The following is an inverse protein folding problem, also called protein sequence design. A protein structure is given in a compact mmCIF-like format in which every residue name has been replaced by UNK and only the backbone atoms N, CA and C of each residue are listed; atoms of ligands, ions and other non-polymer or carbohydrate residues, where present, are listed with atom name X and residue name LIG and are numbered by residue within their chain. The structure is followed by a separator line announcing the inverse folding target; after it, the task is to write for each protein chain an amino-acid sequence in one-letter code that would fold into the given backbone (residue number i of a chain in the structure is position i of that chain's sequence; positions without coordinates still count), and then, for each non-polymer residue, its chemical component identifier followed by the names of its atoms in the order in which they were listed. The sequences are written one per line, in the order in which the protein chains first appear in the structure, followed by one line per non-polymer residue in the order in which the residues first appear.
data_IF_659428110886
#
_entry.id   IF_659428110886
#
_cell.length_a   1.000
_cell.length_b   1.000
_cell.length_c   1.000
_cell.angle_alpha   90.00
_cell.angle_beta   90.00
_cell.angle_gamma   90.00
#
_symmetry.space_group_name_H-M   'P 1'
#
loop_
_entity.id
_entity.type
_entity.pdbx_description
1 polymer ?
#
# COMPACT_ATOMS: atom_id res chain seq x y z
N UNK A 1 -7.27 -59.43 -8.66
CA UNK A 1 -6.58 -57.88 -8.91
C UNK A 1 -7.22 -57.27 -7.25
N UNK A 2 -6.96 -57.19 -6.49
CA UNK A 2 -7.30 -56.38 -5.67
C UNK A 2 -7.30 -55.32 -5.80
N UNK A 3 -7.59 -54.16 -5.53
CA UNK A 3 -7.64 -52.70 -5.93
C UNK A 3 -7.45 -51.63 -4.74
N UNK A 4 -6.58 -51.61 -4.00
CA UNK A 4 -6.02 -51.14 -2.90
C UNK A 4 -6.32 -49.50 -3.15
N UNK A 5 -7.74 -49.36 -2.37
CA UNK A 5 -7.91 -47.81 -2.42
C UNK A 5 -7.35 -47.26 -1.24
N UNK A 6 -6.39 -46.09 -1.68
CA UNK A 6 -5.42 -45.35 -1.29
C UNK A 6 -5.91 -44.52 -0.16
N UNK A 7 -5.72 -44.94 1.30
CA UNK A 7 -6.60 -44.17 2.10
C UNK A 7 -5.40 -43.27 2.19
N UNK A 8 -5.43 -42.26 1.62
CA UNK A 8 -5.23 -41.05 2.00
C UNK A 8 -4.80 -40.09 3.28
N UNK A 9 -4.17 -40.39 3.93
CA UNK A 9 -4.57 -40.14 5.53
C UNK A 9 -4.52 -38.22 5.47
N UNK A 10 -5.34 -37.65 6.44
CA UNK A 10 -5.57 -36.68 6.52
C UNK A 10 -4.05 -35.98 6.36
N UNK A 11 -3.29 -35.88 6.91
CA UNK A 11 -2.05 -35.56 6.51
C UNK A 11 -1.49 -34.93 5.52
N UNK A 12 -1.78 -35.87 3.94
CA UNK A 12 -1.47 -35.69 3.10
C UNK A 12 -2.29 -34.51 2.45
N UNK A 13 -3.43 -34.68 2.81
CA UNK A 13 -4.45 -33.55 2.99
C UNK A 13 -4.04 -32.29 2.42
N UNK A 14 -3.86 -31.96 4.33
CA UNK A 14 -3.65 -31.06 4.70
C UNK A 14 -2.29 -30.40 4.28
N UNK A 15 -1.47 -31.53 3.80
CA UNK A 15 0.17 -30.51 3.35
C UNK A 15 -0.02 -30.45 1.60
N UNK A 16 -0.74 -31.06 1.35
CA UNK A 16 -1.05 -30.81 -0.67
C UNK A 16 -2.21 -29.38 -0.18
N UNK A 17 -3.14 -28.70 0.81
CA UNK A 17 -3.62 -27.87 0.93
C UNK A 17 -3.00 -26.92 0.77
N UNK A 18 -2.26 -27.57 1.63
CA UNK A 18 -1.05 -26.01 2.65
C UNK A 18 0.00 -25.48 0.97
N UNK A 19 0.23 -26.72 0.12
CA UNK A 19 1.13 -26.41 -0.69
C UNK A 19 0.68 -25.92 -1.89
N UNK A 20 -0.51 -25.96 -1.99
CA UNK A 20 -1.84 -25.23 -3.03
C UNK A 20 -1.73 -23.49 -2.52
N UNK A 21 -2.06 -23.38 -1.41
CA UNK A 21 -1.91 -22.08 -1.15
C UNK A 21 -0.59 -21.13 -1.10
N UNK A 22 0.38 -22.16 -0.44
CA UNK A 22 1.50 -21.24 -1.47
C UNK A 22 1.77 -21.00 -2.11
N UNK A 23 1.65 -22.04 -3.06
CA UNK A 23 1.79 -21.49 -4.64
C UNK A 23 0.73 -20.54 -5.57
N UNK A 24 -0.62 -20.55 -4.88
CA UNK A 24 -1.47 -19.61 -4.81
C UNK A 24 -1.30 -17.97 -4.68
N UNK A 25 -0.63 -18.18 -3.26
CA UNK A 25 0.18 -16.74 -2.45
C UNK A 25 1.39 -16.02 -3.67
N UNK A 26 2.54 -17.37 -3.86
CA UNK A 26 3.33 -16.99 -4.49
C UNK A 26 2.93 -16.27 -6.33
N UNK A 27 1.67 -16.81 -6.88
CA UNK A 27 1.36 -16.96 -8.18
C UNK A 27 0.52 -15.06 -8.10
N UNK A 28 0.41 -15.21 -7.14
CA UNK A 28 -0.64 -13.57 -6.79
C UNK A 28 0.39 -12.92 -6.84
N UNK A 29 1.54 -12.99 -5.91
CA UNK A 29 3.18 -12.14 -5.87
C UNK A 29 3.73 -11.75 -7.07
N UNK A 30 3.42 -12.85 -7.34
CA UNK A 30 4.86 -12.53 -9.17
C UNK A 30 3.93 -12.06 -10.21
N UNK A 31 2.44 -12.40 -10.21
CA UNK A 31 1.54 -11.95 -11.35
C UNK A 31 1.25 -10.19 -10.90
N UNK A 32 1.59 -9.62 -9.69
CA UNK A 32 1.02 -8.60 -9.34
C UNK A 32 2.31 -7.71 -9.67
N UNK A 33 3.31 -8.23 -9.38
CA UNK A 33 4.55 -7.88 -9.75
C UNK A 33 5.37 -7.71 -10.91
N UNK A 34 5.07 -8.75 -12.07
CA UNK A 34 5.09 -8.65 -13.19
C UNK A 34 5.47 -7.40 -13.89
N UNK A 35 3.72 -7.04 -14.10
CA UNK A 35 3.23 -6.05 -15.27
C UNK A 35 4.07 -4.62 -14.10
N UNK A 36 3.99 -4.29 -12.89
CA UNK A 36 5.26 -3.45 -12.32
C UNK A 36 6.28 -3.39 -13.10
N UNK A 37 7.23 -4.33 -13.00
CA UNK A 37 8.70 -4.25 -13.70
C UNK A 37 8.56 -4.43 -15.38
N UNK A 38 7.67 -4.27 -16.09
CA UNK A 38 8.05 -4.14 -17.75
C UNK A 38 7.20 -2.83 -17.79
N UNK A 39 7.14 -2.13 -17.44
CA UNK A 39 6.09 -0.46 -17.55
C UNK A 39 7.29 0.32 -16.93
N UNK A 40 8.26 -0.26 -16.31
CA UNK A 40 9.52 0.81 -15.67
C UNK A 40 10.48 0.99 -16.30
N UNK A 41 10.57 0.47 -17.87
CA UNK A 41 11.57 0.78 -17.86
C UNK A 41 12.20 1.41 -19.66
N UNK A 42 11.60 2.72 -18.64
CA UNK A 42 11.37 3.74 -19.09
C UNK A 42 11.76 5.50 -18.59
N UNK A 43 12.29 5.53 -17.79
CA UNK A 43 12.71 6.98 -17.23
C UNK A 43 13.75 6.85 -16.36
N UNK A 44 14.78 6.65 -16.40
CA UNK A 44 15.28 6.87 -15.21
C UNK A 44 15.65 8.65 -15.55
N UNK A 45 15.21 9.58 -15.03
CA UNK A 45 15.20 10.61 -15.06
C UNK A 45 15.71 11.17 -13.95
N UNK A 46 17.25 11.62 -13.25
CA UNK A 46 17.37 12.32 -12.65
C UNK A 46 16.49 12.33 -10.99
N UNK A 47 16.80 11.54 -9.64
CA UNK A 47 16.31 12.31 -8.97
C UNK A 47 17.23 13.58 -8.89
N UNK A 48 16.33 14.58 -9.42
CA UNK A 48 16.78 15.90 -9.39
C UNK A 48 17.10 16.21 -7.77
N UNK A 49 17.74 17.10 -6.97
CA UNK A 49 18.36 17.64 -5.80
C UNK A 49 16.99 18.74 -6.11
N UNK A 50 15.34 18.20 -5.35
CA UNK A 50 14.69 19.42 -5.13
C UNK A 50 15.21 20.22 -3.86
N UNK A 51 15.88 21.26 -4.31
CA UNK A 51 16.31 22.54 -3.27
C UNK A 51 14.98 22.71 -2.25
N UNK A 52 15.23 22.39 -0.90
CA UNK A 52 14.54 22.27 0.49
C UNK A 52 14.02 23.24 0.71
N UNK A 53 13.54 24.48 -0.22
CA UNK A 53 12.63 25.50 -0.46
C UNK A 53 11.27 25.78 0.29
N UNK A 54 10.85 25.02 -0.45
CA UNK A 54 8.66 24.58 0.35
C UNK A 54 8.35 23.50 0.26
N UNK A 55 9.25 22.74 0.98
CA UNK A 55 8.44 21.68 1.26
C UNK A 55 7.58 21.21 2.67
N UNK A 56 6.57 20.89 1.80
CA UNK A 56 5.12 21.10 2.61
C UNK A 56 5.71 20.18 4.45
N UNK A 57 4.52 21.25 5.04
CA UNK A 57 5.49 20.31 6.97
C UNK A 57 5.00 18.46 6.87
N UNK A 58 4.00 18.47 6.03
CA UNK A 58 3.89 17.05 6.53
C UNK A 58 5.13 15.61 5.77
N UNK A 59 5.29 16.22 3.98
CA UNK A 59 6.06 15.74 3.35
C UNK A 59 7.63 15.85 4.18
N UNK A 60 7.63 16.75 5.09
CA UNK A 60 8.66 16.79 5.93
C UNK A 60 8.83 15.98 6.64
N UNK A 61 8.10 15.70 7.43
CA UNK A 61 7.88 14.99 8.93
C UNK A 61 8.04 13.92 8.21
N UNK A 62 7.25 13.17 7.45
CA UNK A 62 7.61 12.10 6.72
C UNK A 62 8.75 11.65 6.34
N UNK A 63 9.40 12.68 5.49
CA UNK A 63 11.25 12.35 5.33
C UNK A 63 11.93 12.20 6.58
N UNK A 64 11.99 13.08 7.34
CA UNK A 64 12.82 12.57 8.88
C UNK A 64 12.46 11.75 9.27
N UNK A 65 10.77 10.95 9.37
CA UNK A 65 11.09 9.83 10.01
C UNK A 65 11.47 8.71 9.15
N UNK A 66 11.73 8.64 8.04
CA UNK A 66 12.65 7.84 6.95
C UNK A 66 14.01 7.84 7.43
N UNK A 67 14.46 8.61 7.77
CA UNK A 67 15.55 9.07 7.89
C UNK A 67 16.50 8.74 9.14
N UNK A 68 15.49 8.72 9.97
CA UNK A 68 15.71 8.37 11.16
C UNK A 68 15.94 6.11 11.56
N UNK A 69 15.30 5.53 10.17
CA UNK A 69 15.06 4.27 10.15
C UNK A 69 13.62 3.84 10.64
N UNK A 70 12.61 4.96 11.05
CA UNK A 70 11.71 4.36 11.10
C UNK A 70 10.72 4.54 10.03
N UNK A 71 11.39 3.40 8.87
CA UNK A 71 10.31 3.10 7.93
C UNK A 71 9.25 2.53 8.06
N UNK A 72 8.59 1.97 8.98
CA UNK A 72 7.40 1.15 9.34
C UNK A 72 6.52 2.08 9.55
N UNK A 73 6.85 3.41 10.54
CA UNK A 73 6.11 4.02 10.96
C UNK A 73 5.51 5.01 10.13
N UNK A 74 6.44 5.33 9.06
CA UNK A 74 6.35 6.58 8.21
C UNK A 74 5.31 6.26 7.05
N UNK A 75 5.72 4.50 6.72
CA UNK A 75 4.39 3.95 5.90
C UNK A 75 2.69 3.93 6.56
N UNK A 76 3.03 3.52 7.91
CA UNK A 76 1.57 3.78 8.17
C UNK A 76 1.27 5.51 8.35
N UNK A 77 1.90 5.74 8.99
CA UNK A 77 1.15 7.62 8.98
C UNK A 77 1.31 7.96 7.42
N UNK A 78 1.71 7.85 6.46
CA UNK A 78 1.88 8.13 4.78
C UNK A 78 0.25 7.62 4.36
N UNK A 79 -0.17 6.49 4.88
CA UNK A 79 -1.59 6.21 4.50
C UNK A 79 -2.66 6.79 5.14
N UNK A 80 -2.12 6.69 6.30
CA UNK A 80 -3.26 7.32 7.62
C UNK A 80 -3.56 9.09 6.73
N UNK A 81 -2.72 9.61 6.92
CA UNK A 81 -2.51 10.79 6.19
C UNK A 81 -3.99 10.80 5.22
N UNK A 82 -3.48 10.43 4.37
CA UNK A 82 -4.08 10.18 2.70
C UNK A 82 -5.55 10.03 2.86
N UNK A 83 -5.79 9.19 3.63
CA UNK A 83 -6.82 7.93 4.40
C UNK A 83 -7.74 9.50 5.00
N UNK A 84 -7.48 9.64 5.79
CA UNK A 84 -8.30 10.79 6.78
C UNK A 84 -8.64 11.85 5.77
N UNK A 85 -7.62 12.46 4.86
CA UNK A 85 -7.90 13.82 4.41
C UNK A 85 -8.70 13.37 2.99
N UNK A 86 -8.72 12.18 2.90
CA UNK A 86 -9.72 11.54 1.38
C UNK A 86 -11.35 11.40 2.22
N UNK A 87 -11.73 10.75 3.56
CA UNK A 87 -12.64 10.56 4.37
C UNK A 87 -13.08 11.91 4.12
N UNK A 88 -12.59 13.31 4.84
CA UNK A 88 -13.17 14.40 4.85
C UNK A 88 -13.43 14.92 3.85
N UNK A 89 -12.52 14.98 2.35
CA UNK A 89 -12.71 15.90 1.40
C UNK A 89 -14.17 15.55 0.83
N UNK A 90 -14.57 13.73 0.72
CA UNK A 90 -15.68 12.99 0.08
C UNK A 90 -16.74 12.98 1.54
N UNK A 91 -16.49 13.58 2.26
CA UNK A 91 -17.74 13.56 3.60
C UNK A 91 -18.32 12.35 3.99
N UNK A 92 -17.36 11.14 4.05
CA UNK A 92 -17.16 10.00 4.12
C UNK A 92 -17.40 9.32 5.92
N UNK A 93 -18.95 9.07 6.19
CA UNK A 93 -18.69 8.65 7.60
C UNK A 93 -18.25 7.05 7.41
N UNK A 94 -17.72 6.80 8.60
CA UNK A 94 -17.24 5.10 8.79
C UNK A 94 -17.83 5.04 10.18
N UNK A 95 -17.79 3.66 10.69
CA UNK A 95 -18.05 3.07 11.73
C UNK A 95 -16.93 2.98 12.59
N UNK A 96 -16.93 2.66 13.73
CA UNK A 96 -15.53 2.36 14.29
C UNK A 96 -15.75 0.71 14.21
N UNK A 97 -16.40 -0.40 13.31
CA UNK A 97 -16.91 -1.32 13.10
C UNK A 97 -16.10 -1.82 11.99
N UNK A 98 -15.86 -0.50 11.54
CA UNK A 98 -15.82 -0.86 9.27
C UNK A 98 -13.75 -1.08 9.75
N UNK A 99 -13.75 -2.08 9.02
CA UNK A 99 -12.30 -2.35 8.67
C UNK A 99 -11.42 -1.48 7.79
N UNK A 100 -10.19 -0.85 8.01
CA UNK A 100 -9.54 -0.26 6.58
C UNK A 100 -9.73 -0.94 5.43
N UNK A 101 -10.08 -1.77 4.68
CA UNK A 101 -10.75 -2.40 3.53
C UNK A 101 -11.76 -2.03 3.11
N UNK A 102 -12.96 -1.72 4.09
CA UNK A 102 -13.87 -1.46 3.77
C UNK A 102 -14.06 0.29 3.63
N UNK A 103 -13.05 0.82 4.73
CA UNK A 103 -13.23 2.20 4.67
C UNK A 103 -12.30 2.61 3.28
N UNK A 104 -11.55 1.93 3.11
CA UNK A 104 -10.93 2.02 1.45
C UNK A 104 -11.37 1.76 0.21
N UNK A 105 -12.83 1.34 0.38
CA UNK A 105 -13.98 0.74 -0.63
C UNK A 105 -14.69 2.02 -0.54
N UNK A 106 -14.85 2.51 0.39
CA UNK A 106 -16.11 3.32 0.63
C UNK A 106 -15.34 5.08 0.10
N UNK A 107 -14.04 4.79 0.15
CA UNK A 107 -12.65 6.42 -0.44
C UNK A 107 -12.82 5.73 -2.33
N UNK A 108 -12.64 4.38 -3.04
CA UNK A 108 -12.72 4.54 -3.82
C UNK A 108 -13.34 3.88 -5.19
N UNK A 109 -14.65 3.94 -4.32
CA UNK A 109 -16.09 3.97 -5.24
C UNK A 109 -16.46 4.86 -5.28
N UNK A 110 -15.89 6.22 -5.15
CA UNK A 110 -16.54 7.68 -5.36
C UNK A 110 -16.32 8.32 -6.93
N UNK A 111 -17.01 8.70 -7.41
CA UNK A 111 -17.56 8.96 -8.96
C UNK A 111 -16.27 9.84 -9.74
N UNK A 112 -15.52 10.67 -8.45
CA UNK A 112 -15.21 11.67 -8.70
C UNK A 112 -13.54 11.10 -8.56
N UNK A 113 -13.29 9.98 -8.64
CA UNK A 113 -12.04 9.46 -7.90
C UNK A 113 -11.78 8.65 -9.77
N UNK A 114 -10.56 9.56 -10.49
CA UNK A 114 -10.21 8.57 -11.73
C UNK A 114 -9.30 7.09 -11.15
N UNK A 115 -9.55 6.36 -11.89
CA UNK A 115 -8.56 4.93 -12.43
C UNK A 115 -7.54 5.08 -11.55
N UNK A 116 -6.54 6.12 -12.21
CA UNK A 116 -5.41 6.31 -11.87
C UNK A 116 -4.76 6.39 -10.21
N UNK A 117 -5.94 7.64 -9.47
CA UNK A 117 -5.95 7.57 -8.48
C UNK A 117 -6.27 6.57 -7.30
N UNK A 118 -7.38 5.41 -7.64
CA UNK A 118 -7.63 4.07 -7.48
C UNK A 118 -6.68 3.36 -7.31
N UNK A 119 -6.15 2.97 -8.17
CA UNK A 119 -5.15 2.49 -8.87
C UNK A 119 -4.17 2.39 -7.03
N UNK A 120 -3.32 4.19 -7.26
CA UNK A 120 -2.24 4.72 -6.18
C UNK A 120 -2.68 4.41 -5.40
N UNK A 121 -3.96 4.95 -4.52
CA UNK A 121 -4.64 4.59 -3.18
C UNK A 121 -4.33 2.82 -2.93
N UNK A 122 -5.10 2.27 -3.70
CA UNK A 122 -4.22 0.95 -3.66
C UNK A 122 -3.42 0.05 -3.10
N UNK A 123 -2.18 0.42 -4.20
CA UNK A 123 -0.63 0.59 -3.98
C UNK A 123 -0.71 0.93 -2.34
N UNK A 124 -0.75 1.98 -2.01
CA UNK A 124 -0.29 2.47 -0.83
C UNK A 124 -1.16 1.66 -0.03
N UNK A 125 -2.27 1.33 0.11
CA UNK A 125 -3.08 0.31 1.15
C UNK A 125 -2.45 -1.08 1.00
N UNK A 126 -1.70 -1.47 0.02
CA UNK A 126 -1.02 -2.67 -0.02
C UNK A 126 0.32 -2.55 1.05
N UNK A 127 0.78 -1.42 0.41
CA UNK A 127 2.41 -0.76 1.59
C UNK A 127 1.85 -0.95 2.95
N UNK A 128 0.78 -0.56 3.18
CA UNK A 128 0.56 -0.27 4.60
C UNK A 128 -0.23 -1.56 5.20
N UNK A 129 -0.93 -2.34 4.60
CA UNK A 129 -1.01 -3.64 5.67
C UNK A 129 0.26 -4.59 5.40
N UNK A 130 1.07 -4.63 4.50
CA UNK A 130 2.29 -5.09 4.86
C UNK A 130 3.01 -4.23 5.99
N UNK A 131 2.94 -3.19 5.95
CA UNK A 131 3.68 -2.62 6.62
C UNK A 131 3.10 -2.44 8.67
N UNK A 132 1.71 -2.93 8.59
CA UNK A 132 1.03 -3.27 9.66
C UNK A 132 1.22 -4.57 10.29
N UNK A 133 1.17 -5.32 9.39
CA UNK A 133 0.60 -6.62 9.92
C UNK A 133 2.05 -7.73 9.46
N UNK A 134 3.14 -7.16 8.95
CA UNK A 134 3.88 -7.99 8.34
C UNK A 134 5.12 -7.91 9.78
N UNK A 135 5.86 -9.19 9.82
CA UNK A 135 7.10 -9.36 10.79
C UNK A 135 8.39 -8.81 9.97
N UNK A 136 8.25 -8.20 8.79
CA UNK A 136 9.19 -7.95 8.32
C UNK A 136 9.83 -6.45 8.34
N UNK A 137 11.32 -6.28 8.58
CA UNK A 137 11.16 -5.03 8.62
C UNK A 137 10.85 -4.07 6.88
N UNK A 138 10.20 -3.06 7.25
CA UNK A 138 10.29 -2.19 5.95
C UNK A 138 11.17 -2.22 5.86
N UNK A 139 11.36 -1.81 3.86
CA UNK A 139 12.72 -1.96 3.39
C UNK A 139 12.64 -0.15 3.28
N UNK A 140 13.84 0.42 3.16
CA UNK A 140 13.60 2.24 2.65
C UNK A 140 12.98 1.93 1.15
N UNK A 141 13.64 1.42 0.44
CA UNK A 141 12.43 1.11 -0.77
C UNK A 141 11.31 0.83 -0.86
N UNK A 142 10.56 0.19 -0.07
CA UNK A 142 9.20 0.51 -0.06
C UNK A 142 8.76 1.78 0.95
N UNK A 143 9.53 2.43 1.75
CA UNK A 143 9.25 4.04 1.89
C UNK A 143 9.91 4.80 0.87
N UNK A 144 10.29 5.05 0.09
CA UNK A 144 10.62 6.05 -1.20
C UNK A 144 9.90 5.67 -1.94
N UNK A 145 8.97 4.71 -2.63
CA UNK A 145 8.14 3.89 -2.78
C UNK A 145 6.75 4.58 -2.50
N UNK A 146 6.66 4.36 -0.84
CA UNK A 146 5.37 5.19 -0.54
C UNK A 146 5.35 6.82 -0.90
N UNK A 147 6.47 7.42 -0.60
CA UNK A 147 6.16 8.65 -0.71
C UNK A 147 6.58 9.05 -2.09
N UNK A 148 6.49 8.68 -2.82
CA UNK A 148 6.47 9.20 -4.60
C UNK A 148 5.01 9.07 -4.35
N UNK A 149 4.36 8.02 -3.89
CA UNK A 149 2.66 7.80 -4.85
C UNK A 149 1.91 8.67 -3.33
N UNK A 150 2.43 9.12 -2.14
CA UNK A 150 1.87 10.13 -1.65
C UNK A 150 2.01 11.25 -2.09
N UNK A 151 3.26 11.98 -2.53
CA UNK A 151 3.14 13.24 -3.55
C UNK A 151 2.61 13.26 -4.47
N UNK A 152 2.40 12.30 -5.42
CA UNK A 152 1.82 12.46 -6.57
C UNK A 152 0.04 12.07 -6.16
N UNK A 153 -0.63 11.81 -5.18
CA UNK A 153 -1.58 12.59 -4.52
C UNK A 153 -1.82 13.48 -4.00
N UNK A 154 -1.18 14.05 -3.52
CA UNK A 154 -1.10 15.35 -2.95
C UNK A 154 -1.00 16.26 -3.64
N UNK A 155 0.04 16.25 -4.77
CA UNK A 155 -0.14 16.91 -6.02
C UNK A 155 -1.50 16.85 -6.67
N UNK A 156 -2.37 15.81 -6.49
CA UNK A 156 -3.81 15.74 -7.40
C UNK A 156 -5.12 16.57 -6.38
N UNK A 157 -4.22 16.07 -5.04
CA UNK A 157 -5.27 16.65 -3.90
C UNK A 157 -4.69 17.19 -2.57
N UNK A 158 -4.04 18.93 -3.12
CA UNK A 158 -3.46 19.11 -2.47
C UNK A 158 -4.40 20.38 -1.31
N UNK A 159 -5.35 20.07 -1.04
CA UNK A 159 -5.72 20.33 0.24
C UNK A 159 -6.24 19.38 1.37
N UNK A 160 -5.48 17.85 1.07
CA UNK A 160 -4.65 17.21 1.69
C UNK A 160 -3.66 17.26 2.86
N UNK A 161 -3.09 18.16 2.64
CA UNK A 161 -1.82 18.89 3.20
C UNK A 161 -2.26 19.59 4.01
N UNK A 162 -2.96 20.36 3.91
CA UNK A 162 -3.64 21.99 4.97
C UNK A 162 -4.64 21.33 6.40
N UNK A 163 -4.58 19.69 6.69
CA UNK A 163 -5.22 18.69 7.57
C UNK A 163 -4.37 18.88 8.70
N UNK A 164 -2.77 18.54 8.43
CA UNK A 164 -1.84 18.78 9.74
C UNK A 164 -1.73 20.01 10.78
N UNK A 165 -2.84 21.30 10.37
CA UNK A 165 -2.66 22.24 10.44
C UNK A 165 -3.76 22.75 12.26
N UNK A 166 -3.81 21.59 12.32
CA UNK A 166 -4.88 21.79 13.94
C UNK A 166 -4.74 20.88 14.85
#
# INVERSE_FOLDING_TARGET
MTFSLLAISSDIIYQILMAVIIILGIVITVGVMYPVLTSARGSRSSLGERRVEDEEPLLKRLRQTGEEGKYMIGLIQSYQTIRDGLLKEFNINYSRADTEREILNSIINRDEMSKSVRTRLLSLYVIYEHSRFGNLQASPREYEMSMMLLEDLLGKYPMLLKQEMH
#
